data_IF_063482360875
#
_entry.id   IF_063482360875
#
_cell.length_a   1.000
_cell.length_b   1.000
_cell.length_c   1.000
_cell.angle_alpha   90.00
_cell.angle_beta   90.00
_cell.angle_gamma   90.00
#
_symmetry.space_group_name_H-M   'P 1'
#
loop_
_entity.id
_entity.type
_entity.pdbx_description
1 polymer ?
#
# COMPACT_ATOMS: atom_id res chain seq x y z
N UNK A 1 22.91 19.80 -48.89
CA UNK A 1 23.48 19.05 -48.25
C UNK A 1 23.22 19.35 -46.49
N UNK A 2 22.68 18.84 -45.90
CA UNK A 2 21.81 19.43 -44.52
C UNK A 2 22.78 19.26 -43.51
N UNK A 3 23.43 19.56 -42.66
CA UNK A 3 24.07 19.59 -41.67
C UNK A 3 23.54 18.17 -40.67
N UNK A 4 23.77 17.28 -40.42
CA UNK A 4 23.61 15.82 -39.39
C UNK A 4 23.42 16.91 -38.24
N UNK A 5 22.16 17.20 -37.53
CA UNK A 5 22.09 17.80 -36.38
C UNK A 5 22.52 16.92 -35.66
N UNK A 6 23.83 17.15 -35.26
CA UNK A 6 24.13 16.30 -33.43
C UNK A 6 23.39 16.47 -32.73
N UNK A 7 22.83 15.44 -31.93
CA UNK A 7 21.96 15.14 -30.94
C UNK A 7 22.40 15.71 -29.82
N UNK A 8 21.92 17.15 -29.37
CA UNK A 8 22.85 18.38 -28.47
C UNK A 8 22.22 16.92 -27.21
N UNK A 9 22.54 16.20 -26.23
CA UNK A 9 22.01 15.58 -25.03
C UNK A 9 21.14 16.71 -24.44
N UNK A 10 19.99 16.41 -24.11
CA UNK A 10 19.48 17.09 -23.29
C UNK A 10 20.60 17.10 -21.84
N UNK A 11 19.93 18.73 -21.63
CA UNK A 11 21.38 19.13 -20.43
C UNK A 11 20.69 18.80 -18.85
N UNK A 12 20.10 17.69 -18.97
CA UNK A 12 19.56 16.68 -17.91
C UNK A 12 20.75 15.24 -18.03
N UNK A 13 20.91 14.80 -19.18
CA UNK A 13 21.76 13.34 -19.14
C UNK A 13 23.49 13.47 -18.31
N UNK A 14 23.43 14.77 -18.21
CA UNK A 14 25.12 14.85 -17.37
C UNK A 14 24.76 14.75 -16.05
N UNK A 15 24.86 13.71 -14.98
CA UNK A 15 24.76 13.93 -13.71
C UNK A 15 25.45 15.06 -13.25
N UNK A 16 24.89 16.02 -12.16
CA UNK A 16 25.88 16.87 -11.41
C UNK A 16 26.88 16.72 -10.45
N UNK A 17 27.87 17.69 -10.62
CA UNK A 17 28.86 16.95 -9.88
C UNK A 17 28.41 17.53 -8.04
N UNK A 18 27.44 18.07 -8.34
CA UNK A 18 26.78 18.63 -6.35
C UNK A 18 26.09 17.12 -6.14
N UNK A 19 25.81 16.47 -4.94
CA UNK A 19 25.24 15.65 -4.91
C UNK A 19 23.83 15.48 -4.41
N UNK A 20 23.36 16.71 -3.95
CA UNK A 20 22.12 16.52 -4.07
C UNK A 20 21.04 17.58 -5.76
N UNK A 21 22.05 17.52 -6.27
CA UNK A 21 21.40 18.06 -7.60
C UNK A 21 21.16 17.01 -8.29
N UNK A 22 22.76 15.60 -7.87
CA UNK A 22 22.74 14.56 -9.10
C UNK A 22 21.24 13.17 -8.14
N UNK A 23 21.01 13.62 -6.54
CA UNK A 23 19.85 12.82 -6.21
C UNK A 23 18.44 13.36 -7.32
N UNK A 24 18.36 14.78 -7.31
CA UNK A 24 17.24 15.35 -7.91
C UNK A 24 17.16 15.01 -9.14
N UNK A 25 18.02 14.69 -9.93
CA UNK A 25 18.42 14.20 -11.28
C UNK A 25 17.74 13.17 -11.41
N UNK A 26 18.42 11.59 -10.73
CA UNK A 26 18.52 10.65 -10.45
C UNK A 26 16.39 10.59 -10.32
N UNK A 27 16.07 10.59 -9.46
CA UNK A 27 14.27 10.83 -8.86
C UNK A 27 13.34 11.59 -9.89
N UNK A 28 13.85 12.85 -10.85
CA UNK A 28 13.58 13.38 -12.10
C UNK A 28 13.29 12.19 -13.27
N UNK A 29 14.71 11.57 -13.81
CA UNK A 29 14.69 10.39 -14.76
C UNK A 29 13.65 9.59 -14.11
N UNK A 30 13.44 8.35 -12.73
CA UNK A 30 12.56 7.65 -12.79
C UNK A 30 11.42 8.50 -12.92
N UNK A 31 10.84 9.58 -12.07
CA UNK A 31 9.53 9.99 -12.51
C UNK A 31 9.55 10.08 -14.07
N UNK A 32 10.02 10.26 -15.01
CA UNK A 32 10.00 10.25 -16.74
C UNK A 32 9.85 9.14 -17.20
N UNK A 33 10.54 8.04 -16.64
CA UNK A 33 10.18 6.73 -17.03
C UNK A 33 9.62 5.78 -15.98
N UNK A 34 8.61 6.54 -15.19
CA UNK A 34 7.88 5.56 -14.47
C UNK A 34 6.58 5.40 -15.38
N UNK A 35 6.29 3.89 -14.91
CA UNK A 35 5.09 2.88 -15.38
C UNK A 35 4.29 2.35 -14.11
N UNK A 36 3.64 1.78 -14.30
CA UNK A 36 2.43 1.05 -13.64
C UNK A 36 3.14 -0.42 -13.70
N UNK A 37 3.88 -0.81 -14.77
CA UNK A 37 4.64 -1.84 -14.64
C UNK A 37 5.74 -1.84 -13.35
N UNK A 38 6.01 -1.02 -12.83
CA UNK A 38 7.60 -0.89 -12.54
C UNK A 38 6.89 -0.88 -11.14
N UNK A 39 5.47 -0.31 -10.62
CA UNK A 39 5.16 0.26 -8.87
C UNK A 39 4.88 -1.18 -8.68
N UNK A 40 5.19 -0.65 -6.98
CA UNK A 40 5.10 -1.53 -5.98
C UNK A 40 3.47 -1.98 -5.29
N UNK A 41 2.60 -2.09 -7.08
CA UNK A 41 1.20 -2.03 -6.68
C UNK A 41 1.24 -4.13 -6.51
N UNK A 42 -0.14 -4.34 -5.73
CA UNK A 42 -0.59 -5.75 -5.41
C UNK A 42 -1.06 -5.92 -7.14
N UNK A 43 -0.87 -6.88 -7.01
CA UNK A 43 -1.17 -7.89 -8.81
C UNK A 43 -2.63 -7.50 -9.15
N UNK A 44 -3.58 -7.69 -7.89
CA UNK A 44 -4.67 -7.40 -8.37
C UNK A 44 -5.47 -5.98 -8.42
N UNK A 45 -4.77 -5.10 -7.68
CA UNK A 45 -4.86 -4.08 -8.11
C UNK A 45 -4.66 -3.51 -9.15
N UNK A 46 -3.13 -4.23 -10.11
CA UNK A 46 -2.84 -3.77 -10.95
C UNK A 46 -3.86 -4.27 -12.33
N UNK A 47 -3.81 -5.00 -11.79
CA UNK A 47 -5.07 -5.97 -12.75
C UNK A 47 -6.58 -5.15 -12.80
N UNK A 48 -6.83 -4.56 -11.80
CA UNK A 48 -7.86 -3.59 -11.67
C UNK A 48 -7.74 -2.14 -12.27
N UNK A 49 -6.96 -1.60 -12.41
CA UNK A 49 -6.40 -0.19 -12.82
C UNK A 49 -6.54 -0.87 -14.48
N UNK A 50 -5.72 -1.64 -15.00
CA UNK A 50 -6.07 -2.21 -16.27
C UNK A 50 -7.09 -2.40 -16.65
N UNK A 51 -8.31 -3.10 -15.91
CA UNK A 51 -9.69 -3.78 -16.13
C UNK A 51 -10.37 -3.12 -15.18
N UNK A 52 -11.06 -1.89 -15.37
CA UNK A 52 -11.68 -1.07 -14.18
C UNK A 52 -13.22 -2.17 -14.13
N UNK A 53 -13.40 -2.14 -13.01
CA UNK A 53 -14.61 -2.84 -12.83
C UNK A 53 -15.91 -1.84 -13.26
N UNK A 54 -16.86 -2.84 -13.99
CA UNK A 54 -18.13 -1.88 -15.17
C UNK A 54 -19.07 -1.68 -14.01
N UNK A 55 -19.38 -2.67 -13.23
CA UNK A 55 -20.21 -2.35 -12.22
C UNK A 55 -20.47 -1.90 -10.82
N UNK A 56 -21.35 -1.42 -10.66
CA UNK A 56 -21.28 -1.00 -9.14
C UNK A 56 -20.76 -2.05 -7.84
N UNK A 57 -20.10 -2.23 -6.90
CA UNK A 57 -19.63 -2.90 -6.08
C UNK A 57 -20.73 -3.17 -5.06
N UNK A 58 -20.77 -4.67 -5.20
CA UNK A 58 -21.39 -5.51 -4.12
C UNK A 58 -21.56 -5.81 -3.72
N UNK A 59 -22.20 -5.07 -1.95
CA UNK A 59 -21.92 -5.26 -0.73
C UNK A 59 -23.42 -6.15 -0.10
N UNK A 60 -24.00 -6.94 -1.07
CA UNK A 60 -25.80 -7.21 -0.49
C UNK A 60 -25.81 -8.54 0.33
N UNK A 61 -24.19 -8.73 0.41
CA UNK A 61 -24.15 -9.65 1.92
C UNK A 61 -23.74 -8.95 3.08
N UNK A 62 -24.98 -9.09 3.95
CA UNK A 62 -25.27 -9.12 5.26
C UNK A 62 -24.00 -9.29 6.20
N UNK A 63 -23.00 -10.24 5.87
CA UNK A 63 -21.69 -10.55 6.75
C UNK A 63 -20.68 -9.24 6.56
N UNK A 64 -20.64 -9.20 5.41
CA UNK A 64 -19.60 -7.98 4.71
C UNK A 64 -20.11 -6.73 5.07
N UNK A 65 -21.01 -6.62 4.96
CA UNK A 65 -22.05 -5.34 5.60
C UNK A 65 -21.41 -4.91 7.26
N UNK A 66 -21.65 -6.14 8.03
CA UNK A 66 -21.43 -5.94 9.64
C UNK A 66 -20.29 -5.85 10.05
N UNK A 67 -19.38 -6.80 9.42
CA UNK A 67 -18.50 -7.14 9.47
C UNK A 67 -17.68 -5.51 8.97
N UNK A 68 -17.34 -4.84 7.92
CA UNK A 68 -17.09 -3.28 7.88
C UNK A 68 -17.74 -2.36 8.77
N UNK A 69 -18.93 -2.33 9.26
CA UNK A 69 -19.65 -1.38 10.24
C UNK A 69 -19.06 -1.76 11.57
N UNK A 70 -18.18 -2.47 11.86
CA UNK A 70 -17.23 -3.08 13.24
C UNK A 70 -16.05 -2.27 12.57
N UNK A 71 -15.56 -2.78 11.56
CA UNK A 71 -14.14 -2.45 11.19
C UNK A 71 -13.81 -0.48 11.39
N UNK A 72 -14.97 0.28 10.45
CA UNK A 72 -15.25 1.04 10.75
C UNK A 72 -15.22 1.96 12.12
N UNK A 73 -16.14 1.41 12.98
CA UNK A 73 -16.49 1.76 14.80
C UNK A 73 -15.00 1.70 15.02
N UNK A 74 -14.21 0.73 15.25
CA UNK A 74 -12.90 0.62 15.27
C UNK A 74 -11.76 1.12 14.64
N UNK A 75 -11.78 2.34 14.26
CA UNK A 75 -10.96 2.78 13.28
C UNK A 75 -9.71 3.36 14.24
N UNK A 76 -9.56 3.53 15.63
CA UNK A 76 -9.18 4.20 16.29
C UNK A 76 -8.16 2.97 17.39
N UNK A 77 -8.80 1.47 16.76
CA UNK A 77 -8.70 0.42 17.88
C UNK A 77 -7.83 -0.09 17.18
N UNK A 78 -6.94 -1.05 18.17
CA UNK A 78 -6.25 -2.12 17.72
C UNK A 78 -7.12 -3.23 16.65
N UNK A 79 -6.27 -3.88 16.08
CA UNK A 79 -6.73 -5.39 14.96
C UNK A 79 -7.33 -5.88 16.71
N UNK A 80 -6.63 -6.58 17.34
CA UNK A 80 -6.92 -7.11 18.64
C UNK A 80 -7.96 -6.97 19.26
N UNK A 81 -8.75 -5.27 18.89
CA UNK A 81 -10.42 -5.01 19.50
C UNK A 81 -11.23 -5.77 18.41
N UNK A 82 -10.97 -5.51 17.63
CA UNK A 82 -11.37 -6.37 16.06
C UNK A 82 -11.67 -7.69 16.13
N UNK A 83 -10.63 -8.13 16.78
CA UNK A 83 -10.82 -10.14 16.76
C UNK A 83 -11.64 -10.65 18.15
N UNK A 84 -11.66 -9.60 18.99
CA UNK A 84 -12.44 -10.27 20.24
C UNK A 84 -13.78 -10.05 19.41
N UNK A 85 -14.37 -8.71 19.39
CA UNK A 85 -15.55 -9.01 19.09
C UNK A 85 -16.29 -9.77 18.03
N UNK A 86 -15.32 -9.90 17.03
CA UNK A 86 -15.45 -11.44 15.76
C UNK A 86 -15.58 -12.90 16.90
N UNK A 87 -14.38 -13.17 17.81
CA UNK A 87 -14.72 -13.75 18.84
C UNK A 87 -16.09 -14.11 19.19
N UNK A 88 -16.46 -13.07 20.23
CA UNK A 88 -17.55 -12.53 20.83
C UNK A 88 -18.52 -12.85 19.90
N UNK A 89 -18.77 -12.60 18.96
CA UNK A 89 -20.29 -12.77 17.71
C UNK A 89 -20.05 -13.95 17.28
N UNK A 90 -18.58 -14.87 17.24
CA UNK A 90 -19.55 -16.34 16.95
C UNK A 90 -19.84 -17.12 18.00
N UNK A 91 -19.00 -16.94 19.26
CA UNK A 91 -20.04 -17.76 20.77
C UNK A 91 -21.58 -17.10 20.72
N UNK A 92 -22.18 -15.89 19.98
CA UNK A 92 -23.40 -15.47 20.21
C UNK A 92 -24.19 -16.42 19.00
N UNK A 93 -23.89 -15.84 18.31
CA UNK A 93 -24.26 -17.15 16.92
C UNK A 93 -24.35 -18.11 17.11
N UNK A 94 -23.40 -19.03 17.93
CA UNK A 94 -23.81 -20.32 17.97
C UNK A 94 -24.87 -20.94 19.18
N UNK A 95 -25.25 -19.64 19.89
CA UNK A 95 -26.25 -19.66 20.70
C UNK A 95 -27.70 -19.48 19.65
N UNK A 96 -27.68 -19.48 18.78
CA UNK A 96 -29.23 -19.27 17.87
C UNK A 96 -28.77 -20.02 16.56
N UNK A 97 -28.85 -21.61 16.66
CA UNK A 97 -28.63 -21.99 15.16
C UNK A 97 -29.85 -22.02 14.00
N UNK A 98 -31.20 -21.82 15.18
CA UNK A 98 -32.61 -21.79 14.22
C UNK A 98 -32.37 -20.29 13.40
N UNK A 99 -32.25 -19.25 13.95
CA UNK A 99 -32.24 -17.66 13.31
C UNK A 99 -31.46 -17.95 12.57
N UNK A 100 -31.06 -18.45 11.28
CA UNK A 100 -30.71 -18.53 9.84
C UNK A 100 -29.23 -18.11 9.86
N UNK A 101 -28.62 -17.80 11.17
CA UNK A 101 -27.20 -17.61 11.26
C UNK A 101 -26.13 -18.76 11.23
N UNK A 102 -26.68 -19.88 11.27
CA UNK A 102 -25.34 -21.21 11.65
C UNK A 102 -24.25 -20.96 10.63
N UNK A 103 -23.09 -20.67 10.99
CA UNK A 103 -21.80 -21.10 10.25
C UNK A 103 -21.49 -19.09 9.71
N UNK A 104 -22.11 -18.51 10.30
CA UNK A 104 -22.15 -17.04 9.78
C UNK A 104 -20.69 -16.50 10.82
N UNK A 105 -19.50 -16.28 10.44
CA UNK A 105 -18.24 -15.84 11.14
C UNK A 105 -18.20 -14.28 10.49
N UNK A 106 -17.65 -13.39 11.19
CA UNK A 106 -17.41 -12.17 10.49
C UNK A 106 -15.66 -12.51 9.74
N UNK A 107 -15.86 -11.94 8.95
CA UNK A 107 -14.48 -11.80 8.45
C UNK A 107 -13.15 -11.24 9.25
N UNK A 108 -12.18 -11.69 8.96
CA UNK A 108 -10.92 -11.49 9.42
C UNK A 108 -10.51 -10.26 9.43
N UNK A 109 -10.02 -9.01 10.02
CA UNK A 109 -9.30 -8.16 10.02
C UNK A 109 -9.04 -8.06 8.61
N UNK A 110 -7.91 -8.76 8.44
CA UNK A 110 -7.21 -8.79 7.07
C UNK A 110 -8.30 -8.80 5.86
N UNK A 111 -9.06 -9.64 5.95
CA UNK A 111 -10.20 -9.90 5.22
C UNK A 111 -11.31 -8.86 4.61
N UNK A 112 -11.26 -8.07 5.99
CA UNK A 112 -12.12 -6.82 5.58
C UNK A 112 -11.33 -5.23 5.05
N UNK A 113 -10.38 -5.37 5.30
CA UNK A 113 -9.62 -4.65 4.67
C UNK A 113 -9.05 -5.00 2.83
N UNK A 114 -9.07 -6.07 3.06
CA UNK A 114 -9.08 -6.32 1.50
C UNK A 114 -9.97 -6.00 0.67
N UNK A 115 -11.53 -6.32 1.44
CA UNK A 115 -12.51 -6.23 0.89
C UNK A 115 -12.98 -4.75 0.96
N UNK A 116 -12.04 -4.11 1.90
CA UNK A 116 -12.14 -2.51 1.84
C UNK A 116 -11.20 -2.13 0.37
N UNK A 117 -10.92 -2.67 0.21
CA UNK A 117 -9.94 -2.15 -0.77
C UNK A 117 -10.39 -2.58 -2.18
N UNK A 118 -10.44 -3.49 -2.56
CA UNK A 118 -10.96 -4.01 -3.74
C UNK A 118 -12.75 -3.04 -4.32
N UNK A 119 -13.49 -2.67 -2.97
CA UNK A 119 -14.77 -1.89 -2.92
C UNK A 119 -14.92 -0.20 -3.24
N UNK A 120 -13.50 0.20 -2.52
CA UNK A 120 -13.66 1.55 -2.76
C UNK A 120 -12.11 1.77 -3.39
N UNK A 121 -11.18 0.34 -4.52
CA UNK A 121 -10.07 1.04 -5.05
C UNK A 121 -8.95 1.45 -4.73
N UNK A 122 -8.76 1.43 -2.78
CA UNK A 122 -7.71 2.02 -2.51
C UNK A 122 -7.23 1.24 -1.65
N UNK A 123 -5.64 0.87 -2.06
CA UNK A 123 -4.78 -0.16 -1.76
C UNK A 123 -3.78 1.13 -1.29
N UNK A 124 -2.77 0.69 -0.01
CA UNK A 124 -1.75 1.07 0.35
C UNK A 124 -0.89 0.71 -0.57
N UNK A 125 0.14 1.58 -0.64
CA UNK A 125 1.50 1.23 -1.13
C UNK A 125 2.55 1.71 0.29
N UNK A 126 3.21 0.86 0.05
CA UNK A 126 4.04 0.37 1.42
C UNK A 126 5.25 1.02 1.08
N UNK A 127 5.97 1.54 1.79
CA UNK A 127 7.15 1.81 1.60
C UNK A 127 8.00 2.18 2.78
N UNK A 128 9.50 1.38 2.86
CA UNK A 128 9.77 1.54 4.53
C UNK A 128 10.57 3.49 4.52
N UNK A 129 10.63 4.17 5.25
CA UNK A 129 10.97 5.31 5.68
C UNK A 129 11.82 5.90 7.33
N UNK A 130 12.64 6.42 7.52
CA UNK A 130 13.39 7.13 8.14
C UNK A 130 12.71 7.47 9.50
N UNK A 131 12.76 7.15 10.69
CA UNK A 131 11.96 7.41 11.33
C UNK A 131 11.95 8.91 12.34
N UNK A 132 13.45 9.46 11.82
CA UNK A 132 13.53 10.51 12.12
C UNK A 132 14.01 11.82 11.02
N UNK A 133 14.09 11.40 9.67
CA UNK A 133 13.84 12.61 8.88
C UNK A 133 12.46 12.38 7.89
N UNK A 134 11.92 11.08 7.85
CA UNK A 134 10.47 10.72 6.66
C UNK A 134 11.13 10.83 5.66
N UNK A 135 12.74 10.57 5.42
CA UNK A 135 12.73 10.38 4.16
C UNK A 135 12.43 8.31 3.75
N UNK A 136 11.89 8.32 2.38
CA UNK A 136 11.61 7.15 1.85
C UNK A 136 12.78 6.73 1.39
N UNK A 137 12.89 4.61 1.79
CA UNK A 137 13.83 4.25 0.99
C UNK A 137 13.46 3.91 -0.38
N UNK A 138 13.15 4.80 -1.43
CA UNK A 138 12.97 4.76 -2.65
C UNK A 138 14.07 5.26 -3.91
N UNK A 139 13.47 5.35 -5.20
CA UNK A 139 13.83 5.30 -6.41
C UNK A 139 15.61 4.66 -5.97
N UNK A 140 16.52 6.16 -5.70
CA UNK A 140 17.89 5.76 -5.53
C UNK A 140 18.58 5.79 -4.46
N UNK A 141 17.60 5.51 -3.64
CA UNK A 141 17.64 5.20 -1.96
C UNK A 141 17.21 3.53 -1.68
N UNK A 142 16.65 2.81 -2.60
CA UNK A 142 15.98 1.71 -2.30
C UNK A 142 17.17 0.57 -1.61
N UNK A 143 18.10 0.60 -1.86
CA UNK A 143 19.16 -0.26 -1.73
C UNK A 143 20.13 0.21 -0.26
N UNK A 144 19.41 1.49 0.10
CA UNK A 144 20.27 1.71 1.36
C UNK A 144 19.74 1.32 2.62
N UNK A 145 20.46 0.67 3.83
CA UNK A 145 19.96 0.36 4.90
C UNK A 145 20.32 1.67 6.03
N UNK A 146 20.57 2.54 5.94
CA UNK A 146 20.86 3.60 6.80
C UNK A 146 20.53 5.23 6.11
N UNK A 147 19.84 5.69 6.66
CA UNK A 147 19.37 6.92 5.99
C UNK A 147 20.40 7.91 5.97
N UNK A 148 20.67 8.61 4.56
CA UNK A 148 21.71 9.16 4.03
C UNK A 148 21.74 10.89 4.50
N UNK A 149 20.87 11.17 5.41
CA UNK A 149 21.03 12.96 6.12
C UNK A 149 20.93 12.00 7.65
N UNK A 150 20.68 11.57 8.43
CA UNK A 150 20.42 11.20 9.73
C UNK A 150 21.43 10.09 9.90
N UNK A 151 21.78 8.89 9.26
CA UNK A 151 22.46 7.84 9.72
C UNK A 151 21.48 6.98 10.19
N UNK A 152 20.48 6.85 10.88
CA UNK A 152 19.94 5.80 11.43
C UNK A 152 19.26 4.56 10.57
N UNK A 153 19.16 3.34 11.32
CA UNK A 153 19.11 2.36 10.71
C UNK A 153 17.85 2.57 10.05
N UNK A 154 17.38 1.54 8.65
CA UNK A 154 15.94 1.33 8.25
C UNK A 154 15.24 0.70 8.41
N UNK A 155 16.33 -0.54 9.93
CA UNK A 155 15.79 -1.51 10.10
C UNK A 155 15.61 -1.21 11.77
N UNK A 156 14.86 -1.71 12.52
CA UNK A 156 14.98 -2.03 13.70
C UNK A 156 15.88 -3.09 14.04
N UNK A 157 17.09 -2.96 14.55
CA UNK A 157 18.33 -3.83 14.81
C UNK A 157 17.74 -4.80 16.07
N UNK A 158 17.07 -4.28 16.80
CA UNK A 158 16.14 -5.41 17.99
C UNK A 158 15.18 -5.75 18.06
N UNK A 159 14.22 -5.83 16.77
CA UNK A 159 13.49 -6.53 16.64
C UNK A 159 13.79 -7.71 15.75
N UNK A 160 13.88 -9.34 16.62
CA UNK A 160 14.09 -10.61 16.07
C UNK A 160 13.32 -11.06 15.18
N UNK A 161 13.53 -11.17 14.16
CA UNK A 161 12.61 -11.67 12.87
C UNK A 161 11.54 -12.90 13.69
#
# INVERSE_FOLDING_TARGET
MLHRDLHEPLPDEVPSQIHDISIAQQFTQLLRDASLAQDNLPPDALERLRNPPTHPPDVSDPVLRFSISIFMALSNASQESYNRIRAAFSTFAACFPAAGLPGTQLLSYDQVKRRIGELSGVVPIIHDMCINTCLAFTGPFVELDTCPTCGEARYDTHKKR
#
